data_IF_227420416269
#
_entry.id   IF_227420416269
#
_cell.length_a   1.000
_cell.length_b   1.000
_cell.length_c   1.000
_cell.angle_alpha   90.00
_cell.angle_beta   90.00
_cell.angle_gamma   90.00
#
_symmetry.space_group_name_H-M   'P 1'
#
loop_
_entity.id
_entity.type
_entity.pdbx_description
1 polymer ?
#
# COMPACT_ATOMS: atom_id res chain seq x y z
N UNK A 1 -15.79 -21.17 1.30
CA UNK A 1 -15.04 -19.56 2.21
C UNK A 1 -13.76 -20.31 3.02
N UNK A 2 -12.76 -20.27 2.57
CA UNK A 2 -11.26 -19.90 3.17
C UNK A 2 -10.52 -19.38 4.47
N UNK A 3 -10.17 -20.03 5.33
CA UNK A 3 -9.45 -19.82 6.47
C UNK A 3 -8.02 -19.11 6.24
N UNK A 4 -7.27 -18.26 6.77
CA UNK A 4 -6.36 -18.03 6.40
C UNK A 4 -5.47 -17.47 7.89
N UNK A 5 -4.28 -17.82 8.71
CA UNK A 5 -3.72 -17.91 9.69
C UNK A 5 -2.78 -16.54 9.00
N UNK A 6 -2.58 -15.81 10.54
CA UNK A 6 -1.85 -14.34 10.22
C UNK A 6 -0.54 -14.81 9.80
N UNK A 7 0.32 -14.24 8.99
CA UNK A 7 1.63 -14.61 8.39
C UNK A 7 2.57 -14.69 9.12
N UNK A 8 3.82 -15.42 9.19
CA UNK A 8 4.50 -15.42 10.08
C UNK A 8 6.15 -14.49 9.61
N UNK A 9 5.92 -14.25 8.78
CA UNK A 9 6.73 -12.91 7.82
C UNK A 9 6.41 -11.51 8.71
N UNK A 10 7.56 -11.17 9.35
CA UNK A 10 7.47 -9.83 10.33
C UNK A 10 6.72 -8.71 9.46
N UNK A 11 7.20 -8.02 8.00
CA UNK A 11 6.60 -7.27 7.71
C UNK A 11 5.18 -7.51 7.46
N UNK A 12 4.88 -8.87 6.56
CA UNK A 12 3.53 -8.85 5.97
C UNK A 12 2.90 -8.92 7.24
N UNK A 13 3.49 -9.38 8.51
CA UNK A 13 2.06 -9.65 10.05
C UNK A 13 2.13 -8.42 9.88
N UNK A 14 2.76 -7.25 10.41
CA UNK A 14 2.88 -5.90 10.57
C UNK A 14 1.98 -5.16 10.07
N UNK A 15 1.78 -5.65 8.57
CA UNK A 15 0.35 -4.95 7.68
C UNK A 15 -0.38 -5.36 7.74
N UNK A 16 -0.54 -6.78 8.00
CA UNK A 16 -2.25 -7.39 8.39
C UNK A 16 -2.81 -6.65 9.73
N UNK A 17 -1.82 -7.06 10.77
CA UNK A 17 -1.96 -6.70 11.88
C UNK A 17 -3.00 -5.37 12.01
N UNK A 18 -1.87 -4.33 11.58
CA UNK A 18 -2.44 -2.94 11.37
C UNK A 18 -3.63 -2.55 10.82
N UNK A 19 -4.07 -3.47 9.16
CA UNK A 19 -4.93 -3.82 8.53
C UNK A 19 -6.41 -3.84 9.83
N UNK A 20 -6.37 -4.82 10.67
CA UNK A 20 -7.22 -5.15 11.17
C UNK A 20 -6.98 -4.32 12.73
N UNK A 21 -6.25 -4.03 13.46
CA UNK A 21 -6.36 -3.51 14.22
C UNK A 21 -6.83 -1.79 13.88
N UNK A 22 -6.92 -1.72 12.85
CA UNK A 22 -7.70 -0.60 12.08
C UNK A 22 -9.81 -1.08 11.96
N UNK A 23 -9.17 -2.08 11.14
CA UNK A 23 -11.04 -2.36 11.53
C UNK A 23 -11.87 -2.28 12.75
N UNK A 24 -10.82 -2.73 13.76
CA UNK A 24 -11.52 -3.28 15.28
C UNK A 24 -11.70 -1.30 16.09
N UNK A 25 -10.58 -0.89 15.48
CA UNK A 25 -10.78 0.50 16.52
C UNK A 25 -12.21 1.00 15.94
N UNK A 26 -12.87 0.74 14.43
CA UNK A 26 -13.47 1.70 14.22
C UNK A 26 -15.35 0.99 14.58
N UNK A 27 -14.92 -0.52 15.08
CA UNK A 27 -16.10 -1.24 16.00
C UNK A 27 -16.42 -0.70 17.19
N UNK A 28 -15.91 0.04 17.56
CA UNK A 28 -16.26 0.56 19.14
C UNK A 28 -15.12 -0.25 20.05
N UNK A 29 -14.68 -0.66 19.31
CA UNK A 29 -13.87 -1.85 20.30
C UNK A 29 -12.69 -1.06 20.95
N UNK A 30 -12.15 -0.66 22.05
CA UNK A 30 -11.08 0.39 22.39
C UNK A 30 -10.09 -0.45 23.36
N UNK A 31 -10.37 -1.75 23.58
CA UNK A 31 -9.47 -2.65 23.66
C UNK A 31 -8.13 -3.00 23.14
N UNK A 32 -7.34 -2.58 23.31
CA UNK A 32 -5.45 -3.12 22.48
C UNK A 32 -6.03 -4.52 22.49
N UNK A 33 -6.07 -5.02 21.02
CA UNK A 33 -5.45 -5.70 20.74
C UNK A 33 -4.55 -6.18 19.91
N UNK A 34 -3.87 -7.31 20.88
CA UNK A 34 -2.77 -7.88 19.99
C UNK A 34 -2.78 -9.18 19.45
N UNK A 35 -2.72 -10.19 18.11
CA UNK A 35 -3.21 -11.22 18.05
C UNK A 35 -3.06 -11.99 18.60
N UNK A 36 -2.64 -13.30 19.51
CA UNK A 36 -2.55 -13.94 19.81
C UNK A 36 -1.65 -14.97 18.96
N UNK A 37 -0.02 -15.47 18.87
CA UNK A 37 0.78 -16.11 18.13
C UNK A 37 -0.09 -17.10 17.36
N UNK A 38 -0.70 -18.05 18.03
CA UNK A 38 -1.62 -18.91 17.50
C UNK A 38 -3.15 -18.75 17.15
N UNK A 39 -3.69 -19.15 16.11
CA UNK A 39 -5.12 -19.32 16.31
C UNK A 39 -6.01 -18.45 15.75
N UNK A 40 -5.28 -17.27 15.55
CA UNK A 40 -6.05 -16.14 14.80
C UNK A 40 -6.31 -16.20 13.14
N UNK A 41 -7.83 -16.44 12.29
CA UNK A 41 -8.16 -17.03 11.41
C UNK A 41 -8.77 -15.57 10.50
N UNK A 42 -8.15 -15.35 9.87
CA UNK A 42 -9.21 -14.64 8.54
C UNK A 42 -9.96 -14.93 7.73
N UNK A 43 -11.14 -15.19 7.30
CA UNK A 43 -11.74 -15.53 6.15
C UNK A 43 -11.45 -14.72 4.42
N UNK A 44 -11.19 -15.50 3.80
CA UNK A 44 -11.21 -15.30 2.28
C UNK A 44 -11.59 -13.23 1.95
N UNK A 45 -12.90 -13.27 2.29
CA UNK A 45 -13.64 -12.13 2.40
C UNK A 45 -12.75 -10.70 2.30
N UNK A 46 -11.93 -10.79 3.23
CA UNK A 46 -11.54 -9.70 3.95
C UNK A 46 -10.40 -9.30 2.95
N UNK A 47 -9.98 -10.42 1.64
CA UNK A 47 -9.28 -10.25 0.39
C UNK A 47 -10.31 -9.32 -1.22
N UNK A 48 -9.64 -8.78 -1.58
CA UNK A 48 -10.60 -8.45 -2.70
C UNK A 48 -10.97 -9.49 -4.13
N UNK A 49 -10.11 -10.65 -4.18
CA UNK A 49 -10.20 -11.68 -4.86
C UNK A 49 -10.89 -12.89 -4.16
N UNK A 50 -10.88 -12.75 -3.15
CA UNK A 50 -11.22 -13.61 -1.95
C UNK A 50 -10.27 -14.83 -1.89
N UNK A 51 -9.34 -14.27 -2.14
CA UNK A 51 -8.39 -15.01 -2.08
C UNK A 51 -6.58 -14.22 -1.83
N UNK A 52 -5.68 -14.97 -0.17
CA UNK A 52 -4.88 -14.20 0.11
C UNK A 52 -3.69 -14.48 -1.57
N UNK A 53 -2.90 -13.25 -2.20
CA UNK A 53 -1.69 -13.47 -2.30
C UNK A 53 -0.49 -13.10 -1.87
N UNK A 54 0.46 -14.28 -2.21
CA UNK A 54 2.22 -14.02 -1.47
C UNK A 54 2.90 -13.09 -2.23
N UNK A 55 2.67 -12.21 -3.51
CA UNK A 55 3.13 -11.29 -4.11
C UNK A 55 2.83 -10.00 -3.87
N UNK A 56 3.98 -9.57 -2.96
CA UNK A 56 3.58 -7.98 -2.08
C UNK A 56 3.21 -7.11 -3.06
N UNK A 57 3.48 -7.19 -4.22
CA UNK A 57 3.40 -5.80 -5.13
C UNK A 57 1.54 -6.26 -5.36
N UNK A 58 0.84 -6.99 -5.00
CA UNK A 58 -0.66 -7.69 -5.15
C UNK A 58 -1.58 -7.16 -4.72
N UNK A 59 -2.46 -6.06 -4.73
CA UNK A 59 -3.53 -5.69 -4.53
C UNK A 59 -4.20 -6.59 -2.86
N UNK A 60 -4.58 -7.95 -3.07
CA UNK A 60 -4.89 -9.08 -1.88
C UNK A 60 -3.77 -9.52 -1.05
N UNK A 61 -1.83 -8.90 -1.01
CA UNK A 61 -1.36 -9.16 -0.08
C UNK A 61 -1.53 -8.73 1.30
N UNK A 62 -1.86 -7.91 1.50
CA UNK A 62 -3.14 -7.73 2.71
C UNK A 62 -4.44 -7.76 2.47
N UNK A 63 -5.08 -7.77 3.72
CA UNK A 63 -6.89 -7.73 4.19
C UNK A 63 -7.02 -6.22 4.38
N UNK A 64 -7.63 -6.03 3.40
CA UNK A 64 -8.38 -4.57 2.92
C UNK A 64 -9.42 -4.25 2.67
N UNK A 65 -10.35 -5.33 2.27
CA UNK A 65 -11.96 -5.00 2.17
C UNK A 65 -12.79 -5.46 3.92
N UNK A 66 -13.30 -4.20 4.36
CA UNK A 66 -13.89 -4.12 5.61
C UNK A 66 -14.80 -3.50 5.58
N UNK A 67 -16.24 -3.62 6.59
CA UNK A 67 -17.17 -3.06 6.69
C UNK A 67 -17.24 -1.31 6.85
N UNK A 68 -16.14 -1.21 7.29
CA UNK A 68 -16.01 0.27 7.52
C UNK A 68 -15.51 0.84 6.52
N UNK A 69 -15.17 0.38 5.80
CA UNK A 69 -14.57 1.07 3.80
C UNK A 69 -15.99 1.95 3.29
N UNK A 70 -16.18 2.67 2.62
CA UNK A 70 -16.97 2.94 1.56
C UNK A 70 -16.52 2.50 0.22
N UNK A 71 -18.11 2.37 -0.10
CA UNK A 71 -18.01 1.47 -1.42
C UNK A 71 -17.32 2.10 -2.61
N UNK A 72 -16.89 3.43 -2.71
CA UNK A 72 -16.19 3.94 -3.54
C UNK A 72 -14.90 3.66 -3.76
N UNK A 73 -13.80 3.24 -2.13
CA UNK A 73 -12.46 3.23 -2.09
C UNK A 73 -12.10 1.52 -2.38
N UNK A 74 -13.43 0.53 -1.72
CA UNK A 74 -13.61 -0.64 -2.55
C UNK A 74 -13.59 -0.87 -3.93
N UNK A 75 -14.23 -0.32 -4.69
CA UNK A 75 -14.12 0.24 -6.25
C UNK A 75 -12.92 0.15 -6.84
N UNK A 76 -11.88 1.50 -5.96
CA UNK A 76 -11.20 1.64 -6.41
C UNK A 76 -9.76 0.13 -5.93
N UNK A 77 -9.97 -0.37 -5.15
CA UNK A 77 -9.13 -1.71 -5.13
C UNK A 77 -9.75 -2.86 -5.84
N UNK A 78 -10.51 -3.07 -6.65
CA UNK A 78 -11.27 -4.13 -7.09
C UNK A 78 -10.90 -3.60 -8.47
N UNK A 79 -10.56 -2.30 -9.06
CA UNK A 79 -9.86 -1.58 -10.06
C UNK A 79 -8.07 -1.66 -9.84
N UNK A 80 -7.34 -2.11 -9.17
CA UNK A 80 -6.38 -1.77 -8.72
C UNK A 80 -5.67 -3.23 -8.92
N UNK A 81 -7.05 -4.31 -8.59
CA UNK A 81 -6.26 -5.69 -8.62
C UNK A 81 -6.61 -6.04 -10.09
N UNK A 82 -7.92 -5.80 -11.15
CA UNK A 82 -7.87 -5.85 -12.15
C UNK A 82 -6.87 -5.47 -13.33
N UNK A 83 -6.08 -4.15 -12.81
CA UNK A 83 -5.13 -3.97 -13.48
C UNK A 83 -3.73 -4.60 -13.04
N UNK A 84 -3.40 -4.93 -11.89
CA UNK A 84 -2.72 -6.14 -11.57
C UNK A 84 -2.63 -7.30 -12.38
N UNK A 85 -4.09 -7.66 -12.50
CA UNK A 85 -4.12 -8.77 -12.69
C UNK A 85 -3.64 -8.91 -14.77
N UNK A 86 -4.21 -7.82 -14.88
CA UNK A 86 -4.05 -7.51 -16.90
C UNK A 86 -2.75 -7.87 -16.43
N UNK A 87 -1.20 -7.02 -15.87
CA UNK A 87 -0.36 -6.89 -16.26
C UNK A 87 0.82 -8.19 -15.70
N UNK A 88 0.01 -8.67 -14.88
CA UNK A 88 0.18 -10.09 -15.03
C UNK A 88 0.42 -11.31 -16.18
N UNK A 89 -1.00 -11.47 -16.73
CA UNK A 89 -1.16 -12.33 -17.89
C UNK A 89 -0.24 -11.21 -18.89
N UNK A 90 -0.37 -10.19 -19.29
CA UNK A 90 1.09 -9.58 -20.55
C UNK A 90 1.90 -9.82 -20.37
N UNK A 91 2.68 -10.05 -19.07
CA UNK A 91 3.71 -10.98 -18.90
C UNK A 91 3.63 -12.16 -19.51
N UNK A 92 3.17 -12.91 -18.78
CA UNK A 92 3.17 -14.18 -19.19
C UNK A 92 3.06 -15.04 -20.54
N UNK A 93 2.25 -14.21 -21.53
CA UNK A 93 2.27 -13.93 -22.51
C UNK A 93 3.13 -14.19 -23.48
N UNK A 94 3.98 -12.69 -23.10
CA UNK A 94 5.05 -12.48 -23.75
C UNK A 94 6.33 -13.74 -23.45
N UNK A 95 6.39 -14.10 -21.97
CA UNK A 95 7.59 -15.49 -21.88
C UNK A 95 6.87 -15.86 -22.63
N UNK A 96 5.54 -16.46 -22.54
CA UNK A 96 5.32 -17.97 -23.60
C UNK A 96 5.95 -17.89 -25.21
N UNK A 97 5.15 -16.47 -26.35
CA UNK A 97 5.63 -16.24 -27.03
C UNK A 97 7.55 -16.03 -27.30
N UNK A 98 8.18 -15.73 -26.57
CA UNK A 98 9.89 -15.57 -26.24
C UNK A 98 10.06 -17.09 -26.79
N UNK A 99 9.66 -18.32 -25.30
CA UNK A 99 9.68 -19.41 -25.29
C UNK A 99 9.38 -20.61 -26.40
N UNK A 100 8.42 -19.82 -27.57
CA UNK A 100 8.08 -20.65 -28.61
C UNK A 100 8.91 -20.67 -29.46
N UNK A 101 9.19 -18.69 -29.97
CA UNK A 101 10.16 -18.70 -30.69
C UNK A 101 11.18 -19.14 -30.53
N UNK A 102 12.22 -19.03 -29.38
CA UNK A 102 13.76 -19.59 -28.63
C UNK A 102 13.66 -20.88 -29.47
N UNK A 103 12.61 -21.98 -29.32
CA UNK A 103 12.03 -23.34 -29.92
C UNK A 103 12.52 -23.54 -31.54
N UNK A 104 12.09 -22.69 -32.34
CA UNK A 104 12.24 -22.36 -33.64
C UNK A 104 13.37 -22.23 -34.63
N UNK A 105 14.41 -21.61 -33.47
CA UNK A 105 16.12 -21.50 -34.14
C UNK A 105 16.80 -22.82 -34.01
N UNK A 106 17.04 -23.33 -35.32
CA UNK A 106 17.91 -24.49 -35.48
C UNK A 106 19.47 -23.67 -34.92
N UNK A 107 20.21 -25.04 -34.14
CA UNK A 107 21.78 -24.09 -33.70
C UNK A 107 22.17 -23.94 -35.47
N UNK A 108 22.41 -22.26 -35.86
CA UNK A 108 23.37 -22.34 -36.18
C UNK A 108 25.12 -22.37 -35.92
N UNK A 109 25.26 -23.31 -36.43
CA UNK A 109 27.17 -23.92 -36.82
C UNK A 109 28.00 -22.32 -36.81
N UNK A 110 28.69 -21.94 -35.96
CA UNK A 110 29.04 -20.54 -35.71
C UNK A 110 30.62 -21.05 -36.94
N UNK A 111 30.85 -20.53 -37.74
CA UNK A 111 31.39 -20.08 -38.45
C UNK A 111 32.66 -18.81 -38.08
N UNK A 112 33.69 -19.56 -37.63
CA UNK A 112 34.47 -18.51 -36.78
C UNK A 112 35.17 -17.57 -37.65
N UNK A 113 35.29 -16.28 -36.91
CA UNK A 113 36.36 -15.29 -37.62
C UNK A 113 37.03 -14.55 -36.41
N UNK A 114 38.19 -15.37 -36.29
CA UNK A 114 39.28 -14.99 -35.75
C UNK A 114 40.21 -14.30 -36.93
N UNK A 115 40.98 -13.14 -36.19
CA UNK A 115 42.34 -12.73 -36.81
C UNK A 115 41.61 -10.87 -37.09
N UNK A 116 42.80 -9.75 -36.76
CA UNK A 116 43.55 -10.07 -36.24
C UNK A 116 43.60 -8.30 -35.67
N UNK A 117 44.65 -8.05 -34.23
CA UNK A 117 44.90 -6.78 -33.64
C UNK A 117 46.29 -6.51 -33.89
N UNK A 118 46.62 -5.44 -34.04
CA UNK A 118 46.82 -4.65 -32.91
C UNK A 118 47.28 -3.31 -32.74
N UNK A 119 47.28 -2.72 -31.43
CA UNK A 119 48.36 -1.83 -30.73
C UNK A 119 47.69 0.22 -31.12
N UNK A 120 48.13 0.41 -29.73
CA UNK A 120 47.93 2.17 -29.45
C UNK A 120 47.65 3.25 -30.19
N UNK A 121 47.29 3.60 -29.28
CA UNK A 121 47.75 4.97 -28.72
C UNK A 121 46.84 5.86 -27.34
N UNK A 122 47.23 6.28 -26.81
CA UNK A 122 46.70 6.97 -25.75
C UNK A 122 47.37 8.69 -25.97
N UNK A 123 46.90 9.39 -25.78
CA UNK A 123 47.10 10.17 -23.91
C UNK A 123 46.03 11.29 -23.86
N UNK A 124 45.77 11.04 -22.27
CA UNK A 124 45.07 12.11 -21.49
C UNK A 124 44.80 13.27 -21.89
N UNK A 125 43.20 13.38 -21.21
CA UNK A 125 42.88 14.86 -20.30
C UNK A 125 41.54 14.75 -19.60
N UNK A 126 41.08 14.54 -18.02
CA UNK A 126 40.08 14.58 -17.33
C UNK A 126 40.25 16.27 -16.84
N UNK A 127 39.00 17.03 -16.75
CA UNK A 127 38.20 16.40 -15.59
C UNK A 127 36.67 16.90 -15.69
N UNK A 128 35.31 15.88 -15.27
CA UNK A 128 34.08 16.72 -14.73
C UNK A 128 33.62 15.44 -14.22
N UNK A 129 33.59 15.86 -13.13
CA UNK A 129 32.04 15.41 -12.09
C UNK A 129 32.11 14.35 -11.44
N UNK A 130 32.22 13.46 -10.32
CA UNK A 130 31.36 12.48 -9.59
C UNK A 130 30.36 13.86 -9.00
N UNK A 131 29.05 12.97 -8.99
CA UNK A 131 28.16 13.19 -8.05
C UNK A 131 26.98 12.32 -7.24
N UNK A 132 27.58 11.81 -6.79
CA UNK A 132 27.04 10.75 -5.17
C UNK A 132 26.46 11.96 -4.87
N UNK A 133 24.51 11.61 -4.88
CA UNK A 133 23.86 11.89 -3.84
C UNK A 133 24.08 11.36 -2.43
N UNK A 134 24.16 12.15 -1.40
CA UNK A 134 24.20 11.78 -0.24
C UNK A 134 23.13 12.11 0.38
N UNK A 135 22.66 11.38 1.45
CA UNK A 135 21.23 12.04 2.11
C UNK A 135 22.27 13.18 3.52
N UNK A 136 21.08 14.27 3.74
CA UNK A 136 21.55 14.78 4.69
C UNK A 136 21.18 14.54 6.10
N UNK A 137 22.02 13.87 6.78
CA UNK A 137 20.95 13.74 8.43
C UNK A 137 20.67 14.96 9.05
N UNK A 138 19.58 14.87 9.83
CA UNK A 138 19.30 16.12 10.36
C UNK A 138 19.59 16.65 12.08
N UNK A 139 20.61 16.90 11.94
CA UNK A 139 21.14 17.05 13.53
C UNK A 139 20.28 18.22 13.84
N UNK A 140 19.40 18.27 14.67
CA UNK A 140 18.26 19.04 15.34
C UNK A 140 19.15 18.85 17.44
N UNK A 141 19.98 20.30 17.85
CA UNK A 141 20.10 20.48 19.06
C UNK A 141 20.12 22.11 18.91
N UNK A 142 20.44 22.69 19.67
CA UNK A 142 19.25 23.31 20.64
C UNK A 142 19.22 24.78 20.86
N UNK A 143 18.03 25.28 20.99
CA UNK A 143 18.17 26.80 21.29
C UNK A 143 16.70 27.05 22.38
N UNK A 144 17.51 27.59 23.27
CA UNK A 144 16.64 28.08 24.66
C UNK A 144 16.99 29.45 23.74
N UNK A 145 15.31 29.98 24.07
CA UNK A 145 15.68 31.73 24.67
C UNK A 145 14.01 31.21 25.34
N UNK A 146 14.19 32.07 26.60
CA UNK A 146 12.82 32.43 27.37
C UNK A 146 12.88 33.96 27.76
N UNK A 147 11.20 34.52 27.11
CA UNK A 147 11.26 35.41 27.97
C UNK A 147 9.92 35.60 27.66
N UNK A 148 9.15 35.16 29.14
CA UNK A 148 7.55 35.40 28.90
C UNK A 148 7.35 37.26 29.39
N UNK A 149 6.47 37.65 28.50
CA UNK A 149 5.23 37.57 29.95
C UNK A 149 4.25 38.01 29.17
N UNK A 150 2.61 37.60 30.24
CA UNK A 150 1.70 38.08 30.42
C UNK A 150 -0.06 37.76 29.48
N UNK A 151 -0.50 37.38 29.59
CA UNK A 151 -2.15 37.15 29.72
C UNK A 151 -2.97 37.27 28.43
N UNK A 152 -4.34 37.32 28.15
CA UNK A 152 -5.37 36.18 29.07
C UNK A 152 -6.16 34.72 28.47
N UNK A 153 -6.98 34.58 29.15
CA UNK A 153 -7.84 33.11 28.12
C UNK A 153 -8.84 33.33 27.48
N UNK A 154 -9.09 32.26 26.91
CA UNK A 154 -10.54 31.56 26.65
C UNK A 154 -11.60 32.84 26.37
N UNK A 155 -12.56 33.08 25.53
CA UNK A 155 -13.84 33.51 24.77
C UNK A 155 -14.56 32.24 24.18
N UNK A 156 -15.22 31.72 24.50
CA UNK A 156 -16.80 30.76 24.31
C UNK A 156 -17.40 32.13 23.73
N UNK A 157 -17.78 31.76 22.38
CA UNK A 157 -18.34 32.97 21.56
C UNK A 157 -19.47 31.70 20.82
N UNK A 158 -20.71 31.80 21.15
CA UNK A 158 -22.31 31.29 21.05
C UNK A 158 -22.22 31.25 19.83
N UNK A 159 -22.20 30.10 18.99
CA UNK A 159 -23.29 30.25 18.06
C UNK A 159 -24.46 29.53 17.93
N UNK A 160 -25.59 30.70 17.73
CA UNK A 160 -27.42 30.33 17.73
C UNK A 160 -27.57 29.23 17.09
N UNK A 161 -27.97 28.66 17.18
CA UNK A 161 -28.40 27.37 16.66
C UNK A 161 -30.16 27.23 16.89
N UNK A 162 -30.68 28.59 16.13
CA UNK A 162 -32.01 28.63 15.62
C UNK A 162 -32.49 26.95 16.13
N UNK A 163 -33.61 27.36 16.31
CA UNK A 163 -34.53 26.32 16.65
C UNK A 163 -35.70 25.80 15.69
N UNK A 164 -35.35 25.39 14.91
CA UNK A 164 -36.36 24.68 14.52
C UNK A 164 -37.25 23.87 14.80
N UNK A 165 -38.51 24.25 14.85
CA UNK A 165 -39.73 22.88 15.73
C UNK A 165 -41.13 22.43 14.53
N UNK A 166 -40.17 20.64 14.77
CA UNK A 166 -41.35 20.23 13.87
C UNK A 166 -43.07 20.50 13.58
N UNK A 167 -43.59 20.32 12.43
CA UNK A 167 -45.01 20.80 13.19
C UNK A 167 -45.91 19.70 13.22
N UNK A 168 -46.65 19.66 13.91
CA UNK A 168 -47.39 19.01 14.67
C UNK A 168 -48.16 17.79 13.64
N UNK A 169 -48.31 16.69 14.20
CA UNK A 169 -49.03 15.55 13.49
C UNK A 169 -50.56 15.74 13.93
N UNK A 170 -52.19 16.05 13.01
CA UNK A 170 -52.99 15.71 13.35
C UNK A 170 -53.51 14.22 13.79
N UNK A 171 -53.89 14.21 14.85
CA UNK A 171 -54.43 12.97 15.77
C UNK A 171 -56.19 12.92 14.81
N UNK A 172 -56.11 11.65 14.38
CA UNK A 172 -57.31 10.87 14.08
C UNK A 172 -58.35 10.37 14.84
N UNK A 173 -59.14 10.83 15.11
CA UNK A 173 -60.24 10.31 15.91
C UNK A 173 -61.35 9.72 15.03
N UNK A 174 -61.20 8.23 15.71
CA UNK A 174 -62.42 7.14 15.25
C UNK A 174 -63.39 7.33 15.36
N UNK A 175 -64.62 7.58 15.04
CA UNK A 175 -66.29 7.71 15.02
C UNK A 175 -66.95 6.07 14.46
#
# INVERSE_FOLDING_TARGET
MSFYCIPKDAERRAKWISAIKRARSKQNKTERWDPPAVGFRLCSDYFISGRKSDNPLSPDFVPSIFNYVPSPENRKRKMRLEVFNRRQKAKLQKIEQTKLSAKAIPPRTSTNCNKDHPADQTPTTDPLKESTHEEPGNDVQPVLHEDDPATPPCSTETCDFAKLRPPATPTLTRL
#
